data_IF_748069524542
#
_entry.id   IF_748069524542
#
_cell.length_a   1.000
_cell.length_b   1.000
_cell.length_c   1.000
_cell.angle_alpha   90.00
_cell.angle_beta   90.00
_cell.angle_gamma   90.00
#
_symmetry.space_group_name_H-M   'P 1'
#
loop_
_entity.id
_entity.type
_entity.pdbx_description
1 polymer ?
#
# COMPACT_ATOMS: atom_id res chain seq x y z
N UNK A 1 13.68 -12.93 8.85
CA UNK A 1 12.96 -13.54 7.89
C UNK A 1 12.65 -12.54 7.24
N UNK A 2 12.14 -11.06 8.11
CA UNK A 2 11.77 -9.73 7.66
C UNK A 2 12.51 -9.08 6.69
N UNK A 3 14.03 -9.22 7.10
CA UNK A 3 14.91 -8.21 6.71
C UNK A 3 15.26 -8.98 5.39
N UNK A 4 15.66 -10.34 4.91
CA UNK A 4 16.06 -11.11 3.58
C UNK A 4 15.28 -10.40 2.81
N UNK A 5 13.53 -10.71 3.07
CA UNK A 5 12.82 -10.18 2.19
C UNK A 5 12.68 -8.79 1.51
N UNK A 6 12.74 -8.02 2.47
CA UNK A 6 12.97 -6.65 2.74
C UNK A 6 14.44 -6.24 1.02
N UNK A 7 15.19 -6.70 1.73
CA UNK A 7 16.87 -7.03 0.44
C UNK A 7 16.30 -7.29 -0.63
N UNK A 8 15.51 -8.35 -0.72
CA UNK A 8 15.37 -9.27 -1.84
C UNK A 8 14.54 -8.05 -3.05
N UNK A 9 13.61 -7.56 -2.45
CA UNK A 9 12.25 -6.60 -2.90
C UNK A 9 13.27 -5.24 -3.30
N UNK A 10 14.06 -4.92 -2.19
CA UNK A 10 14.74 -3.54 -2.48
C UNK A 10 15.77 -3.98 -3.95
N UNK A 11 16.60 -5.08 -3.58
CA UNK A 11 17.61 -5.38 -4.87
C UNK A 11 16.76 -5.63 -5.96
N UNK A 12 15.52 -5.99 -6.28
CA UNK A 12 14.65 -6.33 -7.54
C UNK A 12 14.56 -4.59 -8.31
N UNK A 13 14.34 -3.50 -7.15
CA UNK A 13 13.95 -2.16 -7.83
C UNK A 13 14.87 -1.19 -7.83
N UNK A 14 16.17 -1.58 -7.84
CA UNK A 14 17.60 -1.08 -8.02
C UNK A 14 17.90 -0.51 -9.79
N UNK A 15 17.00 -1.12 -10.56
CA UNK A 15 16.84 -0.91 -11.89
C UNK A 15 15.18 -0.07 -12.58
N UNK A 16 15.19 0.90 -12.77
CA UNK A 16 13.80 1.41 -13.31
C UNK A 16 13.59 0.88 -14.42
N UNK A 17 14.18 -0.35 -15.31
CA UNK A 17 13.62 -0.71 -16.71
C UNK A 17 13.46 -1.78 -16.23
N UNK A 18 13.29 -2.77 -14.98
CA UNK A 18 12.83 -3.70 -14.23
C UNK A 18 11.41 -3.56 -13.50
N UNK A 19 11.31 -2.20 -13.51
CA UNK A 19 9.95 -2.11 -12.60
C UNK A 19 8.71 -2.10 -13.68
N UNK A 20 7.81 -2.54 -12.82
CA UNK A 20 6.60 -2.81 -14.04
C UNK A 20 4.90 -2.35 -13.20
N UNK A 21 4.46 -0.73 -13.67
CA UNK A 21 3.59 0.07 -12.43
C UNK A 21 2.66 -0.60 -13.18
N UNK A 22 1.38 -0.47 -12.44
CA UNK A 22 0.16 -0.74 -12.82
C UNK A 22 -0.44 0.73 -12.62
N UNK A 23 -1.35 0.89 -13.95
CA UNK A 23 -2.01 2.14 -13.56
C UNK A 23 -3.71 1.86 -13.02
N UNK A 24 -3.84 2.49 -11.86
CA UNK A 24 -4.56 2.68 -11.30
C UNK A 24 -5.17 4.35 -11.18
N UNK A 25 -6.12 4.17 -10.83
CA UNK A 25 -7.70 5.32 -10.47
C UNK A 25 -8.00 4.84 -8.97
N UNK A 26 -7.82 5.83 -7.93
CA UNK A 26 -7.92 5.41 -6.66
C UNK A 26 -8.99 6.57 -6.14
N UNK A 27 -10.06 6.43 -5.66
CA UNK A 27 -10.76 7.24 -5.13
C UNK A 27 -11.02 7.03 -3.46
N UNK A 28 -10.24 7.93 -2.52
CA UNK A 28 -10.66 7.33 -0.88
C UNK A 28 -10.90 8.39 -0.17
N UNK A 29 -12.33 8.68 0.19
CA UNK A 29 -12.85 9.49 1.09
C UNK A 29 -13.16 10.41 0.15
N UNK A 30 -12.83 10.96 -0.84
CA UNK A 30 -13.20 11.95 -1.80
C UNK A 30 -12.08 12.72 -2.49
N UNK A 31 -10.83 11.70 -2.17
CA UNK A 31 -9.19 12.26 -2.95
C UNK A 31 -9.07 11.60 -3.90
N UNK A 32 -9.18 11.75 -5.50
CA UNK A 32 -8.82 11.23 -6.60
C UNK A 32 -7.28 11.44 -6.31
N UNK A 33 -7.01 9.78 -6.34
CA UNK A 33 -5.24 9.36 -6.77
C UNK A 33 -5.27 8.60 -8.27
N UNK A 34 -4.64 9.72 -9.15
CA UNK A 34 -4.89 8.59 -10.81
C UNK A 34 -3.33 8.82 -11.15
N UNK A 35 -2.91 7.14 -11.71
CA UNK A 35 -1.56 7.45 -11.90
C UNK A 35 -0.75 5.85 -12.03
N UNK A 36 0.42 5.78 -11.80
CA UNK A 36 1.30 4.32 -11.94
C UNK A 36 2.00 4.12 -10.80
N UNK A 37 1.09 3.05 -10.33
CA UNK A 37 1.79 2.72 -8.98
C UNK A 37 2.46 1.50 -8.73
N UNK A 38 3.34 0.73 -8.55
CA UNK A 38 5.14 -0.37 -8.21
C UNK A 38 3.43 -1.30 -6.70
N UNK A 39 2.90 -0.72 -6.24
CA UNK A 39 2.62 -1.48 -4.97
C UNK A 39 1.16 -0.58 -4.47
N UNK A 40 0.71 -1.36 -4.05
CA UNK A 40 -0.37 -0.70 -2.73
C UNK A 40 -0.96 -1.36 -2.07
N UNK A 41 -1.35 -0.80 -0.48
CA UNK A 41 -2.04 -1.90 0.27
C UNK A 41 -2.86 -0.91 0.99
N UNK A 42 -4.30 -1.58 1.37
CA UNK A 42 -5.42 -1.52 2.64
C UNK A 42 -5.05 -2.20 4.01
N UNK A 43 -5.23 -1.80 5.02
CA UNK A 43 -4.60 -2.62 6.35
C UNK A 43 -5.36 -2.19 7.23
N UNK A 44 -5.98 -2.71 8.59
CA UNK A 44 -6.12 -1.88 9.78
C UNK A 44 -5.32 -2.89 10.66
N UNK A 45 -4.34 -2.38 10.77
CA UNK A 45 -2.76 -2.74 11.05
C UNK A 45 -1.48 -2.19 11.52
N UNK A 46 -1.06 -2.74 12.32
CA UNK A 46 0.52 -2.49 12.97
C UNK A 46 1.49 -2.44 11.65
N UNK A 47 1.18 -3.56 10.89
CA UNK A 47 1.60 -4.30 9.72
C UNK A 47 1.54 -4.23 8.60
N UNK A 48 1.95 -4.44 7.39
CA UNK A 48 1.61 -4.71 5.74
C UNK A 48 2.35 -5.50 5.61
N UNK A 49 1.46 -6.54 5.22
CA UNK A 49 2.25 -8.16 4.43
C UNK A 49 3.79 -8.40 5.34
N UNK A 50 3.15 -7.97 6.15
CA UNK A 50 4.17 -8.84 7.45
C UNK A 50 5.93 -8.45 7.09
N UNK A 51 5.85 -7.46 6.38
CA UNK A 51 6.90 -6.54 5.92
C UNK A 51 7.62 -5.27 6.15
N UNK A 52 6.18 -4.26 6.10
CA UNK A 52 6.52 -2.87 6.33
C UNK A 52 5.38 -2.77 7.93
N UNK A 53 6.47 -2.16 8.64
CA UNK A 53 5.72 -2.03 9.95
C UNK A 53 5.61 -0.70 10.33
N UNK A 54 3.83 -0.38 10.60
CA UNK A 54 3.78 1.35 10.91
C UNK A 54 3.96 1.13 11.85
N UNK A 55 3.98 2.77 12.60
CA UNK A 55 4.35 2.97 14.25
C UNK A 55 2.66 2.59 14.83
N UNK A 56 2.89 2.18 15.86
CA UNK A 56 1.57 1.93 16.71
C UNK A 56 0.72 2.98 17.26
N UNK A 57 1.26 4.20 17.54
CA UNK A 57 0.69 5.25 17.60
C UNK A 57 -0.02 6.21 16.59
N UNK A 58 0.60 5.41 15.20
CA UNK A 58 -0.56 5.75 14.18
C UNK A 58 -1.23 4.96 13.92
N UNK A 59 -1.98 4.01 14.64
CA UNK A 59 -2.58 2.81 13.80
C UNK A 59 -3.52 2.86 14.81
N UNK A 60 -5.03 2.58 14.49
CA UNK A 60 -5.94 3.04 15.85
C UNK A 60 -7.15 2.03 15.51
N UNK A 61 -7.01 0.52 15.82
CA UNK A 61 -7.73 -0.41 15.49
C UNK A 61 -9.43 -0.18 15.27
N UNK A 62 -9.76 0.35 15.82
CA UNK A 62 -11.53 0.77 15.97
C UNK A 62 -12.22 2.38 15.75
N UNK A 63 -11.29 2.83 14.85
CA UNK A 63 -11.57 4.38 14.93
C UNK A 63 -12.00 4.77 13.10
N UNK A 64 -12.72 3.12 12.81
CA UNK A 64 -13.14 3.35 11.43
C UNK A 64 -12.72 3.51 10.16
N UNK A 65 -11.08 3.14 10.24
CA UNK A 65 -10.21 3.88 9.26
C UNK A 65 -9.27 2.21 8.93
N UNK A 66 -8.74 2.70 7.35
CA UNK A 66 -7.61 1.84 7.10
C UNK A 66 -6.22 2.64 7.34
N UNK A 67 -5.50 2.42 7.61
CA UNK A 67 -4.28 2.83 7.16
C UNK A 67 -3.60 2.21 5.54
N UNK A 68 -3.67 3.00 4.25
CA UNK A 68 -3.80 3.36 2.88
C UNK A 68 -2.00 3.35 2.58
N UNK A 69 -1.62 2.69 1.93
CA UNK A 69 0.11 2.90 1.08
C UNK A 69 0.03 2.56 -0.30
N UNK A 70 0.28 3.49 -1.17
CA UNK A 70 0.81 3.51 -1.96
C UNK A 70 1.94 4.21 -2.67
N UNK A 71 2.35 3.19 -2.98
CA UNK A 71 4.35 3.41 -3.77
C UNK A 71 4.04 3.42 -5.17
N UNK A 72 4.26 4.85 -5.43
CA UNK A 72 4.23 5.87 -6.81
C UNK A 72 5.57 5.06 -7.90
N UNK A 73 5.29 4.61 -8.91
CA UNK A 73 6.35 4.95 -9.69
C UNK A 73 7.36 5.49 -10.18
N UNK A 74 9.08 5.17 -9.42
CA UNK A 74 9.43 6.39 -9.34
C UNK A 74 10.13 6.92 -11.24
N UNK A 75 10.09 8.58 -11.34
CA UNK A 75 10.68 8.20 -12.82
C UNK A 75 11.78 8.22 -13.41
N UNK A 76 12.67 9.04 -12.18
CA UNK A 76 13.91 9.28 -12.20
C UNK A 76 14.46 8.37 -11.64
N UNK A 77 16.15 8.10 -11.84
CA UNK A 77 17.09 7.35 -10.39
C UNK A 77 16.98 8.13 -9.21
N UNK A 78 16.86 9.47 -8.98
CA UNK A 78 16.79 9.89 -7.53
C UNK A 78 15.68 9.71 -6.98
N UNK A 79 14.53 9.76 -7.61
CA UNK A 79 13.04 9.07 -7.27
C UNK A 79 13.19 7.80 -7.05
N UNK A 80 13.95 6.83 -7.68
CA UNK A 80 14.15 5.88 -6.82
C UNK A 80 14.60 5.25 -5.65
N UNK A 81 16.01 6.42 -5.89
CA UNK A 81 16.62 6.33 -4.13
C UNK A 81 16.40 6.80 -3.28
N UNK A 82 15.41 7.56 -3.57
CA UNK A 82 14.65 8.27 -2.35
C UNK A 82 13.44 7.58 -2.13
N UNK A 83 12.92 6.71 -2.83
CA UNK A 83 11.78 5.58 -2.29
C UNK A 83 12.48 4.40 -1.50
N UNK A 84 13.66 4.01 -2.23
CA UNK A 84 14.40 3.02 -1.76
C UNK A 84 14.82 3.34 -0.39
N UNK A 85 15.17 4.51 -0.19
CA UNK A 85 15.56 5.34 1.18
C UNK A 85 14.49 5.18 2.28
N UNK A 86 13.17 5.41 1.61
CA UNK A 86 12.25 6.14 2.25
C UNK A 86 11.39 4.61 2.74
N UNK A 87 11.42 3.44 1.82
CA UNK A 87 11.55 1.69 2.49
C UNK A 87 11.92 1.41 3.55
N UNK A 88 13.21 1.56 3.10
CA UNK A 88 14.09 1.23 4.44
C UNK A 88 13.83 1.94 5.83
N UNK A 89 14.06 3.32 5.49
CA UNK A 89 14.01 3.70 6.94
C UNK A 89 12.29 3.64 7.49
N UNK A 90 11.24 3.23 7.04
CA UNK A 90 10.01 3.16 6.85
C UNK A 90 9.15 4.33 7.07
N UNK A 91 10.14 5.40 6.45
CA UNK A 91 9.07 6.67 6.61
C UNK A 91 7.88 6.90 5.36
N UNK A 92 7.08 6.65 6.01
CA UNK A 92 6.08 6.56 4.88
C UNK A 92 5.40 8.07 4.83
N UNK A 93 5.42 9.03 5.36
CA UNK A 93 5.00 10.41 5.13
C UNK A 93 6.23 10.85 4.31
N UNK A 94 7.24 10.69 3.53
CA UNK A 94 8.21 11.06 2.86
C UNK A 94 7.45 11.15 1.48
N UNK A 95 7.89 12.44 0.29
CA UNK A 95 7.36 12.74 -0.63
C UNK A 95 7.76 11.75 -1.99
N UNK A 96 7.92 10.68 -1.49
CA UNK A 96 8.29 9.14 -2.48
C UNK A 96 7.04 7.93 -2.29
N UNK A 97 6.07 8.45 -1.02
CA UNK A 97 5.44 7.60 -0.72
C UNK A 97 3.77 8.51 -0.42
N UNK A 98 2.64 7.79 -1.22
CA UNK A 98 1.47 8.43 -0.70
C UNK A 98 1.08 7.71 1.05
N UNK A 99 1.00 8.00 1.87
CA UNK A 99 -0.01 7.00 3.29
C UNK A 99 -0.80 8.25 3.48
N UNK A 100 -2.29 7.14 3.59
CA UNK A 100 -3.36 8.09 3.86
C UNK A 100 -4.32 7.11 5.03
N UNK A 101 -5.15 7.28 6.11
CA UNK A 101 -6.22 7.27 6.68
C UNK A 101 -7.12 7.65 6.27
N UNK A 102 -8.12 6.45 5.87
CA UNK A 102 -9.34 5.84 4.78
C UNK A 102 -10.30 5.65 5.66
N UNK A 103 -11.75 5.38 5.82
CA UNK A 103 -12.58 5.02 5.83
C UNK A 103 -13.42 3.74 4.39
N UNK A 104 -13.15 4.50 3.73
CA UNK A 104 -13.87 4.25 2.14
C UNK A 104 -12.65 4.04 1.00
N UNK A 105 -12.69 3.35 -0.27
CA UNK A 105 -11.93 3.90 -1.04
C UNK A 105 -12.30 2.80 -2.13
N UNK A 106 -12.28 3.43 -3.55
CA UNK A 106 -12.85 2.66 -4.72
C UNK A 106 -11.98 2.69 -5.46
N UNK A 107 -11.05 1.59 -5.84
CA UNK A 107 -9.61 1.08 -7.06
C UNK A 107 -10.50 1.29 -8.32
N UNK A 108 -10.20 1.46 -9.15
CA UNK A 108 -10.81 1.37 -10.95
C UNK A 108 -9.40 0.92 -11.77
N UNK A 109 -9.35 0.10 -12.38
CA UNK A 109 -7.77 -0.27 -13.43
C UNK A 109 -8.37 -1.15 -15.01
N UNK A 110 -8.51 -0.66 -16.03
CA UNK A 110 -8.49 -1.85 -16.85
C UNK A 110 -7.29 -2.95 -16.93
N UNK A 111 -6.34 -3.02 -16.23
CA UNK A 111 -5.18 -3.85 -16.22
C UNK A 111 -5.53 -5.20 -15.34
N UNK A 112 -4.90 -6.32 -15.22
CA UNK A 112 -4.93 -7.34 -14.34
C UNK A 112 -3.97 -6.89 -12.81
N UNK A 113 -4.50 -6.62 -11.93
CA UNK A 113 -3.43 -6.49 -10.72
C UNK A 113 -3.71 -8.05 -9.63
N UNK A 114 -2.56 -7.89 -9.57
CA UNK A 114 -2.67 -9.36 -8.84
C UNK A 114 -2.88 -8.94 -7.32
N UNK A 115 -3.94 -9.61 -6.45
CA UNK A 115 -4.43 -9.49 -5.36
C UNK A 115 -3.91 -10.30 -4.63
N UNK A 116 -3.75 -9.81 -3.32
CA UNK A 116 -3.71 -10.47 -1.89
C UNK A 116 -5.13 -9.82 -0.86
N UNK A 117 -5.76 -11.16 -0.28
CA UNK A 117 -6.19 -10.70 0.79
C UNK A 117 -6.00 -11.46 1.79
N UNK A 118 -5.74 -11.09 2.82
CA UNK A 118 -5.28 -11.80 4.33
C UNK A 118 -4.15 -12.54 3.49
N UNK A 119 -3.13 -12.80 2.58
CA UNK A 119 -2.36 -13.42 2.33
C UNK A 119 -2.85 -14.56 1.19
N UNK A 120 -3.59 -14.90 1.15
CA UNK A 120 -4.27 -15.78 -0.16
C UNK A 120 -4.47 -15.11 -1.47
N UNK A 121 -4.08 -15.38 -2.83
CA UNK A 121 -4.57 -14.72 -3.80
C UNK A 121 -5.80 -14.48 -4.12
N UNK A 122 -6.33 -13.48 -4.88
CA UNK A 122 -7.69 -13.18 -4.65
C UNK A 122 -7.72 -12.75 -7.00
N UNK A 123 -8.78 -13.02 -7.27
CA UNK A 123 -8.51 -12.30 -9.04
C UNK A 123 -8.32 -11.67 -9.64
N UNK A 124 -7.84 -11.15 -10.09
CA UNK A 124 -8.43 -9.43 -10.60
C UNK A 124 -9.52 -8.90 -11.31
N UNK A 125 -10.32 -8.12 -10.73
CA UNK A 125 -11.65 -7.39 -10.97
C UNK A 125 -11.13 -6.41 -11.59
N UNK A 126 -11.75 -5.39 -12.49
CA UNK A 126 -11.64 -3.78 -12.76
C UNK A 126 -12.23 -2.96 -11.67
N UNK A 127 -12.74 -2.89 -11.04
CA UNK A 127 -13.23 -2.42 -9.74
C UNK A 127 -13.74 -2.76 -8.23
N UNK A 128 -13.17 -2.83 -7.38
CA UNK A 128 -12.86 -3.03 -6.25
C UNK A 128 -13.21 -1.65 -5.41
N UNK A 129 -14.40 -2.23 -4.35
CA UNK A 129 -14.68 -1.17 -3.34
C UNK A 129 -14.37 -1.90 -1.97
N UNK A 130 -13.60 -0.95 -1.45
CA UNK A 130 -13.36 -1.34 0.00
C UNK A 130 -13.57 -0.37 1.17
N UNK A 131 -14.55 -1.15 1.97
CA UNK A 131 -15.54 -0.10 2.97
C UNK A 131 -14.91 -0.46 4.47
N UNK A 132 -14.36 0.22 5.42
CA UNK A 132 -13.90 -0.08 6.93
C UNK A 132 -15.57 -0.01 7.66
N UNK A 133 -15.81 -1.20 8.18
CA UNK A 133 -16.78 -1.36 9.19
C UNK A 133 -16.75 -1.78 10.76
N UNK A 134 -16.47 0.23 10.76
CA UNK A 134 -16.12 0.54 12.57
C UNK A 134 -16.91 -0.85 13.33
N UNK A 135 -16.01 -1.42 14.41
CA UNK A 135 -16.61 -2.08 15.24
C UNK A 135 -17.57 -3.77 15.02
N UNK A 136 -17.62 -3.88 13.89
CA UNK A 136 -18.25 -5.08 13.41
C UNK A 136 -18.05 -6.48 14.12
N UNK A 137 -17.16 -6.69 14.87
CA UNK A 137 -16.68 -7.63 15.32
C UNK A 137 -16.47 -7.27 16.84
N UNK A 138 -17.02 -7.89 18.08
CA UNK A 138 -17.14 -8.10 19.34
C UNK A 138 -16.30 -9.27 19.92
N UNK A 139 -15.03 -9.23 20.22
CA UNK A 139 -14.12 -10.16 20.94
C UNK A 139 -14.56 -10.32 22.13
N UNK A 140 -14.77 -11.57 23.21
CA UNK A 140 -15.05 -11.83 24.31
C UNK A 140 -13.63 -12.13 24.79
N UNK A 141 -12.60 -11.40 25.47
CA UNK A 141 -11.79 -11.31 26.39
C UNK A 141 -11.68 -12.32 27.49
#
# INVERSE_FOLDING_TARGET
>A
LGDVYKRQILEGMKDLNTLRPYHIRLTADGEVLDGDYLFGAVCNSTSIGGLMKLDPERVVLDDGKFEMLLVPSPKTAADLQNLVLALLNQQYDSQGLVFRHVSSLRLETEEELPWSLDGEYAPSVPVVDIVNRQRALRMLL
#
